data_IF_144281862912
#
_entry.id   IF_144281862912
#
_cell.length_a   1.000
_cell.length_b   1.000
_cell.length_c   1.000
_cell.angle_alpha   90.00
_cell.angle_beta   90.00
_cell.angle_gamma   90.00
#
_symmetry.space_group_name_H-M   'P 1'
#
loop_
_entity.id
_entity.type
_entity.pdbx_description
1 polymer ?
#
# COMPACT_ATOMS: atom_id res chain seq x y z
N UNK A 1 12.76 -0.33 31.69
CA UNK A 1 11.34 -0.04 32.53
C UNK A 1 10.68 -1.12 33.27
N UNK A 2 10.36 -0.84 34.43
CA UNK A 2 9.88 -1.73 35.68
C UNK A 2 8.80 -2.76 35.12
N UNK A 3 8.67 -3.63 35.23
CA UNK A 3 7.53 -4.92 34.91
C UNK A 3 6.83 -5.04 36.66
N UNK A 4 5.75 -4.10 36.51
CA UNK A 4 4.57 -4.19 37.64
C UNK A 4 4.24 -5.55 37.33
N UNK A 5 4.28 -6.94 38.51
CA UNK A 5 3.72 -8.12 38.90
C UNK A 5 2.21 -7.62 38.90
N UNK A 6 1.10 -8.17 37.65
CA UNK A 6 0.30 -8.50 38.12
C UNK A 6 -0.40 -9.81 38.65
N UNK A 7 0.38 -9.56 39.87
CA UNK A 7 -0.38 -11.05 40.67
C UNK A 7 -1.55 -10.42 41.90
N UNK A 8 -2.54 -9.51 41.97
CA UNK A 8 -3.27 -9.08 42.67
C UNK A 8 -4.18 -10.13 42.98
N UNK A 9 -4.20 -10.92 44.07
CA UNK A 9 -5.39 -11.68 44.55
C UNK A 9 -5.32 -13.56 44.52
N UNK A 10 -4.25 -13.28 44.22
CA UNK A 10 -4.09 -15.29 44.33
C UNK A 10 -3.19 -15.65 45.33
N UNK A 11 -3.50 -16.56 46.06
CA UNK A 11 -3.21 -16.73 47.67
C UNK A 11 -2.05 -18.43 47.58
N UNK A 12 -2.04 -18.70 46.11
CA UNK A 12 -0.71 -19.54 45.70
C UNK A 12 -1.41 -20.45 44.08
N UNK A 13 0.07 -20.05 43.21
CA UNK A 13 -0.15 -21.14 42.26
C UNK A 13 0.80 -22.46 42.47
N UNK A 14 0.14 -23.39 42.95
CA UNK A 14 0.56 -24.79 42.83
C UNK A 14 0.64 -25.38 41.43
N UNK A 15 2.12 -25.13 40.83
CA UNK A 15 2.03 -26.16 39.76
C UNK A 15 2.50 -27.09 40.05
N UNK A 16 1.45 -28.26 39.91
CA UNK A 16 1.99 -29.47 39.78
C UNK A 16 2.54 -29.94 38.14
N UNK A 17 4.20 -30.03 38.66
CA UNK A 17 5.06 -31.07 37.86
C UNK A 17 4.46 -32.89 38.09
N UNK A 18 3.90 -33.03 36.96
CA UNK A 18 3.79 -34.21 36.61
C UNK A 18 4.87 -34.48 35.50
N UNK A 19 6.24 -34.98 36.58
CA UNK A 19 6.92 -35.93 35.75
C UNK A 19 6.28 -36.65 34.63
N UNK A 20 6.15 -36.91 33.30
CA UNK A 20 6.25 -37.91 32.27
C UNK A 20 6.62 -37.57 31.27
N UNK A 21 7.95 -38.18 31.47
CA UNK A 21 8.87 -38.52 29.72
C UNK A 21 8.13 -37.65 28.74
N UNK A 22 9.13 -36.68 28.16
CA UNK A 22 8.79 -36.61 26.81
C UNK A 22 9.85 -35.82 26.24
N UNK A 23 11.57 -36.49 25.73
CA UNK A 23 12.35 -36.01 25.67
C UNK A 23 11.84 -35.34 24.14
N UNK A 24 11.83 -33.81 24.32
CA UNK A 24 11.54 -32.94 22.99
C UNK A 24 13.00 -32.68 22.98
N UNK A 25 13.79 -31.77 22.11
CA UNK A 25 14.80 -31.71 21.46
C UNK A 25 15.47 -30.31 21.72
N UNK A 26 16.10 -29.50 22.51
CA UNK A 26 16.53 -28.42 22.57
C UNK A 26 17.00 -27.85 21.43
N UNK A 27 16.65 -26.73 21.26
CA UNK A 27 16.76 -25.98 20.21
C UNK A 27 15.35 -25.57 19.31
N UNK A 28 14.31 -25.49 19.79
CA UNK A 28 13.60 -24.77 18.77
C UNK A 28 13.83 -23.01 18.68
N UNK A 29 13.86 -21.98 18.58
CA UNK A 29 14.18 -20.76 18.62
C UNK A 29 12.65 -20.06 18.95
N UNK A 30 11.92 -19.69 20.51
CA UNK A 30 10.75 -19.42 21.21
C UNK A 30 10.36 -18.59 19.75
N UNK A 31 8.98 -18.81 19.05
CA UNK A 31 8.83 -17.93 18.40
C UNK A 31 8.00 -16.89 18.92
N UNK A 32 8.56 -15.86 18.31
CA UNK A 32 8.12 -14.37 18.89
C UNK A 32 6.95 -14.21 19.19
N UNK A 33 6.49 -13.95 20.97
CA UNK A 33 5.13 -14.21 21.13
C UNK A 33 4.64 -12.98 20.73
N UNK A 34 3.60 -12.96 19.77
CA UNK A 34 2.62 -11.82 19.08
C UNK A 34 2.47 -11.11 20.91
N UNK A 35 2.99 -10.42 21.16
CA UNK A 35 1.78 -9.14 22.51
C UNK A 35 1.80 -8.38 21.08
N UNK A 36 -0.17 -7.98 21.39
CA UNK A 36 -0.61 -6.99 20.70
C UNK A 36 -0.13 -5.81 21.41
N UNK A 37 0.16 -4.74 20.39
CA UNK A 37 0.97 -3.52 21.03
C UNK A 37 -0.46 -3.09 21.53
N UNK A 38 -0.50 -2.37 22.67
CA UNK A 38 -1.40 -1.31 23.58
C UNK A 38 -1.97 -0.30 22.80
N UNK A 39 -2.93 -0.69 21.55
CA UNK A 39 -3.43 0.42 21.10
C UNK A 39 -4.55 1.12 21.62
N UNK A 40 -4.71 2.17 21.73
CA UNK A 40 -6.04 3.17 22.55
C UNK A 40 -7.20 2.48 21.89
N UNK A 41 -7.95 1.72 22.98
CA UNK A 41 -9.53 1.03 22.63
C UNK A 41 -10.37 1.59 21.26
N UNK A 42 -9.74 3.39 21.38
CA UNK A 42 -10.61 4.12 20.71
C UNK A 42 -10.13 4.26 18.95
N UNK A 43 -8.96 3.66 19.16
CA UNK A 43 -8.00 3.79 17.86
C UNK A 43 -8.40 2.12 17.13
N UNK A 44 -9.65 1.35 17.38
CA UNK A 44 -10.06 0.16 17.14
C UNK A 44 -11.36 0.65 17.21
N UNK A 45 -11.93 1.29 17.57
CA UNK A 45 -13.48 1.08 17.57
C UNK A 45 -13.99 2.34 16.74
N UNK A 46 -12.93 3.30 16.32
CA UNK A 46 -13.34 4.60 15.42
C UNK A 46 -12.27 4.30 14.41
N UNK A 47 -12.95 2.96 13.37
CA UNK A 47 -12.21 2.80 12.41
C UNK A 47 -12.78 3.96 11.33
N UNK A 48 -12.44 4.69 10.62
CA UNK A 48 -12.88 5.56 9.77
C UNK A 48 -13.60 5.54 8.70
N UNK A 49 -14.91 5.68 8.76
CA UNK A 49 -15.73 4.90 7.28
C UNK A 49 -15.58 5.36 6.16
N UNK A 50 -16.43 4.40 5.30
CA UNK A 50 -15.47 4.48 4.37
C UNK A 50 -15.80 6.39 3.30
N UNK A 51 -16.82 6.76 3.63
CA UNK A 51 -17.32 8.42 3.87
C UNK A 51 -16.09 8.67 3.99
N UNK A 52 -15.76 8.42 5.69
CA UNK A 52 -14.32 9.53 5.82
C UNK A 52 -12.97 9.37 4.84
N UNK A 53 -12.66 8.11 4.56
CA UNK A 53 -11.62 7.44 3.92
C UNK A 53 -11.59 7.89 2.45
N UNK A 54 -12.77 8.21 1.98
CA UNK A 54 -12.95 8.44 0.29
C UNK A 54 -12.48 9.73 -0.05
N UNK A 55 -12.36 11.04 0.37
CA UNK A 55 -11.56 12.23 0.44
C UNK A 55 -10.46 11.89 0.03
N UNK A 56 -9.77 11.28 1.33
CA UNK A 56 -7.94 10.76 0.52
C UNK A 56 -7.43 9.23 -0.14
N UNK A 57 -9.04 8.99 -0.85
CA UNK A 57 -8.45 7.77 -1.53
C UNK A 57 -8.34 8.77 -2.50
N UNK A 58 -9.47 9.31 -3.17
CA UNK A 58 -9.71 10.78 -4.35
C UNK A 58 -8.82 11.21 -4.62
N UNK A 59 -8.31 11.99 -3.59
CA UNK A 59 -7.65 13.12 -3.14
C UNK A 59 -6.41 12.74 -2.93
N UNK A 60 -5.38 12.34 -3.22
CA UNK A 60 -3.98 11.85 -2.50
C UNK A 60 -2.99 13.13 -1.72
N UNK A 61 -2.66 13.18 -0.72
CA UNK A 61 -2.55 14.75 -0.10
C UNK A 61 -0.47 15.22 -0.97
N UNK A 62 -0.36 13.68 -1.82
CA UNK A 62 0.50 13.60 -2.55
C UNK A 62 0.36 14.42 -4.10
N UNK A 63 -1.23 14.09 -4.43
CA UNK A 63 -1.21 14.29 -5.86
C UNK A 63 -1.56 15.72 -6.15
N UNK A 64 -0.96 16.63 -7.44
CA UNK A 64 -1.49 18.05 -7.60
C UNK A 64 -2.66 17.82 -7.81
N UNK A 65 -3.71 18.82 -7.41
CA UNK A 65 -4.95 18.92 -7.78
C UNK A 65 -5.33 19.07 -9.20
N UNK A 66 -4.01 19.72 -10.11
CA UNK A 66 -4.94 20.05 -11.68
C UNK A 66 -4.19 18.82 -12.34
N UNK A 67 -3.96 17.65 -12.04
CA UNK A 67 -3.90 16.64 -12.43
C UNK A 67 -5.25 15.78 -12.58
N UNK A 68 -6.80 16.25 -11.33
CA UNK A 68 -8.11 15.50 -11.56
C UNK A 68 -8.46 16.13 -12.20
N UNK A 69 -8.29 17.06 -13.05
CA UNK A 69 -8.27 17.77 -14.65
C UNK A 69 -8.06 16.33 -15.77
N UNK A 70 -8.98 16.01 -16.65
CA UNK A 70 -8.57 15.16 -17.56
C UNK A 70 -8.01 15.89 -18.73
N UNK A 71 -8.29 16.68 -18.96
CA UNK A 71 -7.70 17.49 -19.89
C UNK A 71 -5.76 17.76 -19.38
N UNK A 72 -5.29 18.31 -18.67
CA UNK A 72 -4.77 18.62 -17.58
C UNK A 72 -3.53 17.24 -17.64
N UNK A 73 -4.37 16.00 -17.35
CA UNK A 73 -3.83 14.96 -17.11
C UNK A 73 -3.24 14.45 -18.97
N UNK A 74 -4.37 14.69 -19.26
CA UNK A 74 -3.63 13.95 -20.59
C UNK A 74 -2.09 14.81 -21.25
N UNK A 75 -2.46 16.57 -21.21
CA UNK A 75 -1.33 16.98 -21.25
C UNK A 75 -0.10 17.09 -21.08
N UNK A 76 -0.19 16.34 -19.39
CA UNK A 76 0.88 15.99 -18.84
C UNK A 76 1.83 14.56 -19.19
N UNK A 77 0.82 14.13 -19.59
CA UNK A 77 0.74 12.74 -20.02
C UNK A 77 2.15 12.82 -20.92
N UNK A 78 1.20 13.63 -22.02
CA UNK A 78 1.79 13.66 -23.46
C UNK A 78 3.29 14.41 -23.59
N UNK A 79 3.64 15.29 -22.44
CA UNK A 79 4.85 16.29 -22.55
C UNK A 79 5.29 15.36 -21.47
N UNK A 80 5.03 14.40 -20.12
CA UNK A 80 6.49 13.56 -19.67
C UNK A 80 6.86 11.92 -20.67
N UNK A 81 6.09 12.04 -21.65
CA UNK A 81 6.64 10.84 -22.89
C UNK A 81 7.56 11.30 -23.69
N UNK A 82 7.52 12.53 -23.86
CA UNK A 82 8.32 13.63 -24.98
C UNK A 82 9.09 13.48 -23.98
N UNK A 83 9.07 13.92 -22.77
CA UNK A 83 10.76 14.16 -22.33
C UNK A 83 11.28 12.54 -21.71
N UNK A 84 10.86 11.51 -21.64
CA UNK A 84 11.18 10.32 -22.17
C UNK A 84 12.06 9.94 -23.29
N UNK A 85 11.40 10.29 -24.18
CA UNK A 85 11.52 10.19 -25.78
C UNK A 85 13.12 10.76 -26.05
N UNK A 86 12.97 11.57 -25.34
CA UNK A 86 14.68 12.88 -25.54
C UNK A 86 15.26 12.17 -24.57
N UNK A 87 15.03 12.24 -23.37
CA UNK A 87 16.16 11.35 -21.90
C UNK A 87 16.37 9.83 -22.92
N UNK A 88 16.09 9.24 -23.19
CA UNK A 88 16.48 7.41 -23.87
C UNK A 88 17.47 7.80 -25.03
N UNK A 89 17.61 9.28 -25.75
CA UNK A 89 17.75 9.59 -26.89
C UNK A 89 19.32 10.04 -26.25
N UNK A 90 19.29 10.89 -24.96
CA UNK A 90 20.91 11.20 -24.68
C UNK A 90 21.48 9.90 -23.55
N UNK A 91 21.03 8.89 -23.47
CA UNK A 91 21.53 7.93 -23.08
C UNK A 91 21.78 6.75 -23.37
N UNK A 92 22.16 5.63 -22.84
CA UNK A 92 23.12 4.37 -23.46
C UNK A 92 22.51 3.34 -22.27
N UNK A 93 22.42 1.90 -22.75
CA UNK A 93 22.39 0.71 -21.92
C UNK A 93 20.86 0.70 -21.15
N UNK A 94 20.98 0.17 -19.82
CA UNK A 94 20.29 0.02 -19.62
C UNK A 94 19.05 1.71 -18.99
N UNK A 95 19.51 2.46 -18.67
CA UNK A 95 18.81 3.49 -18.50
C UNK A 95 17.92 3.65 -20.09
N UNK A 96 18.55 3.83 -20.84
CA UNK A 96 18.06 4.37 -22.14
C UNK A 96 16.78 3.45 -22.32
N UNK A 97 16.64 1.56 -22.34
CA UNK A 97 15.57 0.99 -22.19
C UNK A 97 14.31 1.33 -21.01
N UNK A 98 14.67 1.68 -19.59
CA UNK A 98 13.97 2.44 -18.97
C UNK A 98 13.63 3.55 -19.31
N UNK A 99 13.71 4.53 -19.97
CA UNK A 99 13.24 5.76 -20.48
C UNK A 99 12.52 5.48 -22.17
N UNK A 100 12.56 4.41 -22.56
CA UNK A 100 12.13 3.94 -23.53
C UNK A 100 10.62 3.21 -23.25
N UNK A 101 10.70 2.28 -22.50
CA UNK A 101 9.55 1.64 -21.69
C UNK A 101 8.55 2.59 -20.56
N UNK A 102 8.81 3.50 -20.47
CA UNK A 102 8.45 4.69 -19.42
C UNK A 102 7.64 5.20 -20.73
N UNK A 103 7.98 5.83 -21.96
CA UNK A 103 7.38 6.02 -22.96
C UNK A 103 5.97 5.23 -23.62
N UNK A 104 6.94 4.05 -23.70
CA UNK A 104 5.45 3.25 -24.30
C UNK A 104 4.64 2.72 -23.55
N UNK A 105 5.07 2.75 -22.08
CA UNK A 105 3.65 2.47 -21.09
C UNK A 105 2.36 3.80 -20.82
N UNK A 106 3.09 4.69 -21.05
CA UNK A 106 2.25 6.56 -21.62
C UNK A 106 1.60 6.11 -22.58
N UNK A 107 2.46 5.52 -23.97
CA UNK A 107 1.48 5.41 -24.90
C UNK A 107 0.50 4.25 -24.80
N UNK A 108 0.82 3.36 -24.69
CA UNK A 108 -0.40 2.16 -23.89
C UNK A 108 -1.51 2.78 -23.12
N UNK A 109 -1.66 3.10 -21.94
CA UNK A 109 -2.13 3.83 -20.93
C UNK A 109 -3.27 5.01 -21.99
N UNK A 110 -2.35 6.34 -22.74
CA UNK A 110 -3.52 6.55 -23.59
C UNK A 110 -4.68 6.21 -24.62
N UNK A 111 -3.84 5.08 -25.24
CA UNK A 111 -4.81 4.06 -26.22
C UNK A 111 -6.45 3.57 -25.22
N UNK A 112 -6.07 2.90 -24.07
CA UNK A 112 -6.69 2.49 -22.96
C UNK A 112 -7.95 3.93 -22.71
N UNK A 113 -7.64 4.87 -22.45
CA UNK A 113 -8.10 6.39 -22.26
C UNK A 113 -9.42 6.57 -23.61
N UNK A 114 -8.46 6.19 -25.06
CA UNK A 114 -9.21 6.33 -25.84
C UNK A 114 -10.57 5.23 -26.66
N UNK A 115 -9.74 4.08 -25.80
CA UNK A 115 -10.91 3.14 -26.01
C UNK A 115 -12.22 3.02 -25.11
N UNK A 116 -12.14 3.89 -23.84
CA UNK A 116 -12.80 4.03 -22.84
C UNK A 116 -14.10 5.13 -23.26
N UNK A 117 -13.26 6.57 -23.72
CA UNK A 117 -14.22 7.28 -24.33
C UNK A 117 -15.12 6.70 -25.49
N UNK A 118 -14.35 6.32 -26.43
CA UNK A 118 -14.89 5.48 -27.79
C UNK A 118 -16.42 4.42 -26.84
N UNK A 119 -16.21 3.79 -26.15
CA UNK A 119 -17.05 2.53 -25.46
C UNK A 119 -17.79 3.37 -24.66
N UNK A 120 -17.69 4.90 -23.36
CA UNK A 120 -18.79 5.48 -23.12
C UNK A 120 -19.57 6.27 -24.27
N UNK A 121 -18.62 6.82 -25.61
CA UNK A 121 -19.53 7.41 -26.44
C UNK A 121 -20.59 6.92 -26.85
N UNK A 122 -20.77 4.94 -26.79
CA UNK A 122 -21.35 4.17 -27.63
C UNK A 122 -22.62 3.59 -26.47
N UNK A 123 -22.13 3.96 -25.35
CA UNK A 123 -23.28 3.44 -24.42
C UNK A 123 -24.13 5.08 -24.40
N UNK A 124 -24.19 6.48 -24.34
CA UNK A 124 -24.32 7.62 -24.27
C UNK A 124 -24.81 7.69 -25.27
N UNK A 125 -25.04 6.74 -26.47
CA UNK A 125 -25.61 6.79 -27.56
C UNK A 125 -26.93 6.04 -27.84
N UNK A 126 -27.26 4.97 -26.98
CA UNK A 126 -28.10 4.08 -26.61
C UNK A 126 -29.28 4.54 -25.52
#
# INVERSE_FOLDING_TARGET
>A
MRVRNLNVGLEAITLWRRADETHLPDDGALKPQFLPLQQHLDAILHRPSLDERLPGLLQPDFLDPDLLEPRVLTDTRDAMRDLFVVAARRRSGRLRRIFELAAEHLDESRELDDEIRRSLSVLLRG
#
